data_IF_233983572451
#
_entry.id   IF_233983572451
#
_cell.length_a   1.000
_cell.length_b   1.000
_cell.length_c   1.000
_cell.angle_alpha   90.00
_cell.angle_beta   90.00
_cell.angle_gamma   90.00
#
_symmetry.space_group_name_H-M   'P 1'
#
loop_
_entity.id
_entity.type
_entity.pdbx_description
1 polymer ?
#
# COMPACT_ATOMS: atom_id res chain seq x y z
N UNK A 1 18.91 5.00 -25.59
CA UNK A 1 17.85 3.58 -26.03
C UNK A 1 17.13 4.09 -25.25
N UNK A 2 15.41 4.70 -25.76
CA UNK A 2 14.40 5.08 -24.86
C UNK A 2 13.49 3.64 -25.44
N UNK A 3 13.81 3.13 -24.28
CA UNK A 3 12.83 1.37 -24.63
C UNK A 3 11.86 1.76 -23.97
N UNK A 4 10.36 1.65 -24.43
CA UNK A 4 9.09 2.12 -23.92
C UNK A 4 8.39 1.47 -22.91
N UNK A 5 9.10 -0.08 -22.59
CA UNK A 5 8.72 -0.89 -21.29
C UNK A 5 9.29 -0.10 -20.47
N UNK A 6 10.15 0.77 -19.90
CA UNK A 6 10.78 1.61 -18.76
C UNK A 6 9.67 2.53 -18.41
N UNK A 7 8.38 3.24 -19.48
CA UNK A 7 8.01 3.99 -19.19
C UNK A 7 6.93 2.91 -18.13
N UNK A 8 6.07 1.77 -18.88
CA UNK A 8 5.01 1.08 -18.22
C UNK A 8 5.86 0.38 -16.70
N UNK A 9 7.25 -0.34 -16.83
CA UNK A 9 7.45 -0.08 -15.23
C UNK A 9 7.93 0.50 -14.61
N UNK A 10 7.71 1.75 -15.00
CA UNK A 10 7.66 2.67 -13.65
C UNK A 10 5.72 3.12 -13.35
N UNK A 11 5.50 3.18 -14.20
CA UNK A 11 3.72 3.39 -13.39
C UNK A 11 3.25 2.21 -12.65
N UNK A 12 3.70 0.80 -13.59
CA UNK A 12 3.74 -0.38 -12.53
C UNK A 12 4.24 -0.47 -11.17
N UNK A 13 5.49 0.17 -10.84
CA UNK A 13 6.33 0.49 -9.93
C UNK A 13 5.59 1.08 -8.54
N UNK A 14 4.96 2.14 -9.00
CA UNK A 14 4.25 3.26 -8.54
C UNK A 14 2.69 2.66 -8.47
N UNK A 15 2.30 1.58 -8.57
CA UNK A 15 0.79 0.72 -8.80
C UNK A 15 0.78 0.23 -7.80
N UNK A 16 2.15 -0.39 -7.50
CA UNK A 16 2.37 -1.28 -7.03
C UNK A 16 3.05 -1.30 -5.20
N UNK A 17 3.64 0.12 -5.36
CA UNK A 17 3.74 0.36 -3.81
C UNK A 17 2.57 0.73 -2.68
N UNK A 18 1.56 0.95 -3.13
CA UNK A 18 0.05 0.78 -2.22
C UNK A 18 -0.17 -0.77 -1.84
N UNK A 19 -0.70 -1.79 -3.17
CA UNK A 19 -0.79 -3.05 -2.82
C UNK A 19 0.30 -3.72 -1.72
N UNK A 20 1.51 -3.30 -2.10
CA UNK A 20 2.91 -4.29 -1.60
C UNK A 20 3.01 -3.98 0.07
N UNK A 21 2.60 -2.58 0.08
CA UNK A 21 2.55 -2.69 1.77
C UNK A 21 1.32 -2.93 2.43
N UNK A 22 0.17 -3.26 1.98
CA UNK A 22 -1.42 -3.91 2.49
C UNK A 22 -0.68 -5.76 2.45
N UNK A 23 -0.08 -6.43 1.51
CA UNK A 23 0.01 -7.83 1.60
C UNK A 23 1.48 -7.49 2.37
N UNK A 24 2.09 -6.53 2.79
CA UNK A 24 3.14 -7.36 4.02
C UNK A 24 2.66 -6.71 4.99
N UNK A 25 1.79 -6.24 5.48
CA UNK A 25 0.97 -5.89 6.69
C UNK A 25 0.48 -7.57 7.10
N UNK A 26 -0.46 -7.95 6.06
CA UNK A 26 -1.13 -9.04 5.87
C UNK A 26 -0.36 -10.49 6.46
N UNK A 27 0.74 -10.74 5.61
CA UNK A 27 1.36 -11.21 5.65
C UNK A 27 2.33 -11.69 7.40
N UNK A 28 2.85 -9.98 7.74
CA UNK A 28 3.48 -10.39 9.02
C UNK A 28 2.37 -10.49 10.21
N UNK A 29 1.19 -9.73 9.82
CA UNK A 29 -0.31 -10.04 11.41
C UNK A 29 -0.35 -12.19 10.93
N UNK A 30 -0.15 -12.72 9.91
CA UNK A 30 -0.48 -14.05 9.86
C UNK A 30 0.50 -14.62 10.38
N UNK A 31 1.69 -14.69 9.87
CA UNK A 31 3.17 -14.73 10.53
C UNK A 31 2.80 -15.07 12.42
N UNK A 32 2.47 -13.72 12.46
CA UNK A 32 2.67 -13.54 14.28
C UNK A 32 1.48 -14.46 14.50
N UNK A 33 0.17 -14.21 14.29
CA UNK A 33 -0.80 -15.46 14.52
C UNK A 33 -0.71 -16.85 14.75
N UNK A 34 0.48 -17.49 13.61
CA UNK A 34 1.01 -18.75 13.70
C UNK A 34 1.89 -19.22 14.37
N UNK A 35 2.60 -17.98 15.12
CA UNK A 35 3.54 -18.27 15.71
C UNK A 35 3.45 -18.00 17.73
N UNK A 36 2.05 -17.43 17.70
CA UNK A 36 1.56 -17.52 19.01
C UNK A 36 0.31 -18.54 19.08
N UNK A 37 -0.24 -19.12 17.97
CA UNK A 37 -1.00 -20.16 18.56
C UNK A 37 -2.48 -19.56 18.76
N UNK A 38 -2.85 -17.95 18.19
CA UNK A 38 -3.91 -17.48 18.97
C UNK A 38 -5.04 -17.41 17.90
N UNK A 39 -6.09 -17.22 18.06
CA UNK A 39 -7.37 -16.73 16.91
C UNK A 39 -6.94 -15.63 16.27
N UNK A 40 -7.35 -15.35 14.77
CA UNK A 40 -6.58 -15.23 13.96
C UNK A 40 -6.67 -13.89 14.25
N UNK A 41 -6.53 -12.61 15.53
CA UNK A 41 -6.95 -11.37 15.87
C UNK A 41 -5.42 -10.49 15.50
N UNK A 42 -5.24 -11.14 15.53
CA UNK A 42 -3.59 -10.25 14.91
C UNK A 42 -3.90 -10.22 13.20
N UNK A 43 -3.82 -11.15 12.76
CA UNK A 43 -4.68 -10.58 11.23
C UNK A 43 -5.58 -10.05 11.09
N UNK A 44 -6.39 -9.66 11.93
CA UNK A 44 -8.06 -9.03 11.99
C UNK A 44 -7.26 -7.79 12.02
N UNK A 45 -6.61 -7.19 13.44
CA UNK A 45 -5.98 -6.06 13.40
C UNK A 45 -4.73 -5.45 12.37
N UNK A 46 -4.58 -6.21 12.10
CA UNK A 46 -3.41 -5.93 10.83
C UNK A 46 -4.33 -5.69 9.49
N UNK A 47 -5.10 -6.01 9.50
CA UNK A 47 -6.24 -5.81 8.37
C UNK A 47 -6.81 -4.45 8.41
N UNK A 48 -7.42 -4.43 9.71
CA UNK A 48 -7.63 -3.15 9.74
C UNK A 48 -6.84 -1.89 9.76
N UNK A 49 -5.24 -1.97 10.38
CA UNK A 49 -4.71 -1.32 10.23
C UNK A 49 -3.84 -0.73 8.61
N UNK A 50 -3.83 -1.61 7.65
CA UNK A 50 -3.68 -1.66 6.53
C UNK A 50 -4.76 -1.36 5.70
N UNK A 51 -5.96 -1.58 5.89
CA UNK A 51 -6.84 -0.82 5.20
C UNK A 51 -7.20 0.77 5.35
N UNK A 52 -6.92 0.96 6.90
CA UNK A 52 -6.93 2.19 7.65
C UNK A 52 -5.46 3.37 7.15
N UNK A 53 -4.27 2.69 6.82
CA UNK A 53 -3.42 2.99 6.24
C UNK A 53 -3.19 3.45 4.61
N UNK A 54 -4.19 2.56 4.18
CA UNK A 54 -4.57 2.66 2.29
C UNK A 54 -5.10 3.69 2.30
N UNK A 55 -6.21 3.84 3.20
CA UNK A 55 -7.01 5.30 3.01
C UNK A 55 -6.36 6.16 2.93
N UNK A 56 -5.52 6.34 4.16
CA UNK A 56 -4.63 7.56 4.72
C UNK A 56 -3.50 8.16 3.25
N UNK A 57 -3.42 6.95 2.80
CA UNK A 57 -2.18 7.49 1.74
C UNK A 57 -2.62 7.66 0.49
N UNK A 58 -4.18 7.32 -0.07
CA UNK A 58 -5.34 7.67 -0.71
C UNK A 58 -5.75 9.05 -1.27
N UNK A 59 -6.11 9.50 0.73
CA UNK A 59 -5.91 10.95 1.18
C UNK A 59 -4.98 11.92 0.74
N UNK A 60 -3.80 11.34 0.85
CA UNK A 60 -2.51 12.14 0.82
C UNK A 60 -2.29 12.50 -0.53
N UNK A 61 -2.58 11.45 -1.23
CA UNK A 61 -2.69 11.45 -3.49
C UNK A 61 -3.52 12.28 -3.70
N UNK A 62 -4.33 11.97 -2.86
CA UNK A 62 -5.49 13.23 -3.57
C UNK A 62 -5.39 14.87 -3.39
N UNK A 63 -4.67 14.61 -2.17
CA UNK A 63 -4.54 16.46 -1.55
C UNK A 63 -3.22 16.82 -2.46
N UNK A 64 -2.14 16.54 -2.54
CA UNK A 64 -1.29 16.27 -3.15
C UNK A 64 -1.54 17.00 -4.94
N UNK A 65 -2.51 15.82 -5.42
CA UNK A 65 -2.48 16.04 -6.87
C UNK A 65 -3.43 17.54 -7.05
N UNK A 66 -4.04 17.63 -6.40
CA UNK A 66 -5.27 18.69 -6.11
C UNK A 66 -4.33 20.15 -5.97
N UNK A 67 -3.34 19.81 -5.19
CA UNK A 67 -2.31 21.10 -4.51
C UNK A 67 -1.53 21.86 -6.07
N UNK A 68 -1.03 21.03 -6.76
CA UNK A 68 -0.22 21.32 -8.36
C UNK A 68 -1.04 21.89 -9.38
N UNK A 69 -2.40 21.88 -9.25
CA UNK A 69 -2.57 22.57 -10.21
C UNK A 69 -2.82 23.84 -10.26
N UNK A 70 -2.35 24.84 -9.28
CA UNK A 70 -2.17 26.39 -8.71
C UNK A 70 -0.56 27.05 -9.64
N UNK A 71 0.43 26.32 -9.52
CA UNK A 71 1.30 26.72 -10.19
C UNK A 71 1.49 26.44 -11.87
N UNK A 72 0.70 27.22 -12.54
CA UNK A 72 1.31 27.06 -14.54
C UNK A 72 0.87 28.58 -14.78
#
# INVERSE_FOLDING_TARGET
MHLPFAGIAKYLAIGLEIPSTIIGALVVGYVVDLQFGTSPWFTVAASVLGFVGAVYRLTQYLKYFGGNDNES
#
